data_IF_851600374117
#
_entry.id   IF_851600374117
#
_cell.length_a   1.000
_cell.length_b   1.000
_cell.length_c   1.000
_cell.angle_alpha   90.00
_cell.angle_beta   90.00
_cell.angle_gamma   90.00
#
_symmetry.space_group_name_H-M   'P 1'
#
loop_
_entity.id
_entity.type
_entity.pdbx_description
1 polymer ?
#
# COMPACT_ATOMS: atom_id res chain seq x y z
N UNK A 1 -17.94 -19.47 -3.43
CA UNK A 1 -18.15 -19.84 -2.34
C UNK A 1 -16.98 -19.89 -1.22
N UNK A 2 -16.27 -18.27 -1.06
CA UNK A 2 -14.78 -19.05 -0.14
C UNK A 2 -15.33 -18.32 1.55
N UNK A 3 -15.50 -19.56 2.24
CA UNK A 3 -15.56 -19.05 3.74
C UNK A 3 -14.28 -17.97 4.14
N UNK A 4 -14.71 -17.68 4.65
CA UNK A 4 -14.05 -15.85 5.43
C UNK A 4 -13.54 -17.07 6.56
N UNK A 5 -12.35 -17.10 7.18
CA UNK A 5 -12.44 -17.91 8.22
C UNK A 5 -13.32 -16.87 9.32
N UNK A 6 -14.01 -17.49 10.36
CA UNK A 6 -14.40 -16.70 11.34
C UNK A 6 -13.96 -15.75 12.57
N UNK A 7 -13.25 -15.05 12.62
CA UNK A 7 -12.63 -14.10 13.58
C UNK A 7 -13.17 -14.43 14.69
N UNK A 8 -12.34 -14.32 15.72
CA UNK A 8 -12.84 -14.09 17.56
C UNK A 8 -12.79 -12.78 17.83
N UNK A 9 -14.15 -12.70 18.71
CA UNK A 9 -14.59 -11.30 18.61
C UNK A 9 -13.48 -10.67 19.51
N UNK A 10 -12.73 -9.64 19.61
CA UNK A 10 -11.57 -8.75 20.42
C UNK A 10 -10.52 -8.73 20.05
N UNK A 11 -9.98 -9.42 18.63
CA UNK A 11 -9.06 -9.58 17.97
C UNK A 11 -9.09 -8.76 16.89
N UNK A 12 -7.49 -7.73 16.63
CA UNK A 12 -7.85 -6.61 15.83
C UNK A 12 -7.73 -7.01 14.32
N UNK A 13 -8.77 -6.58 13.18
CA UNK A 13 -9.11 -7.14 11.93
C UNK A 13 -7.41 -6.41 11.46
N UNK A 14 -7.08 -7.33 10.64
CA UNK A 14 -5.63 -7.20 10.03
C UNK A 14 -6.24 -6.03 8.78
N UNK A 15 -5.76 -4.69 8.64
CA UNK A 15 -5.22 -3.96 8.35
C UNK A 15 -4.70 -4.14 6.94
N UNK A 16 -5.23 -3.79 5.62
CA UNK A 16 -4.82 -4.14 4.52
C UNK A 16 -3.96 -3.17 4.23
N UNK A 17 -2.80 -2.97 4.12
CA UNK A 17 -1.91 -1.87 3.44
C UNK A 17 -1.80 -2.30 1.56
N UNK A 18 -2.07 -1.52 0.76
CA UNK A 18 -2.30 -1.66 -0.34
C UNK A 18 -1.33 -1.06 -1.07
N UNK A 19 -0.20 -1.53 -1.89
CA UNK A 19 1.02 -0.83 -2.39
C UNK A 19 0.95 -0.26 -3.52
N UNK A 20 1.61 0.79 -4.11
CA UNK A 20 1.59 1.43 -5.31
C UNK A 20 1.11 0.72 -6.74
N UNK A 21 1.87 -0.46 -6.92
CA UNK A 21 1.77 -0.91 -7.85
C UNK A 21 0.44 -1.25 -7.93
N UNK A 22 0.00 -2.19 -6.90
CA UNK A 22 -1.61 -2.56 -6.92
C UNK A 22 -2.60 -1.15 -7.07
N UNK A 23 -2.47 0.26 -6.69
CA UNK A 23 -2.82 1.24 -7.12
C UNK A 23 -2.47 1.44 -8.55
N UNK A 24 -1.90 1.53 -9.12
CA UNK A 24 -1.61 1.19 -10.53
C UNK A 24 -2.65 0.92 -11.45
N UNK A 25 -2.48 -0.47 -11.19
CA UNK A 25 -3.57 -1.51 -12.11
C UNK A 25 -4.81 -1.26 -11.77
N UNK A 26 -5.28 -0.89 -11.03
CA UNK A 26 -6.83 -0.19 -10.39
C UNK A 26 -6.88 0.77 -10.83
N UNK A 27 -6.23 1.78 -11.27
CA UNK A 27 -6.84 3.22 -11.89
C UNK A 27 -6.73 3.15 -13.19
N UNK A 28 -5.88 2.26 -13.64
CA UNK A 28 -5.63 1.61 -14.75
C UNK A 28 -6.94 1.00 -15.19
N UNK A 29 -8.08 0.14 -14.43
CA UNK A 29 -8.52 -0.31 -14.88
C UNK A 29 -8.23 -1.83 -15.82
N UNK A 30 -7.09 -2.41 -15.40
CA UNK A 30 -6.05 -3.31 -16.42
C UNK A 30 -7.49 -4.72 -16.33
N UNK A 31 -8.21 -4.70 -15.46
CA UNK A 31 -8.98 -5.99 -15.34
C UNK A 31 -8.17 -7.01 -14.70
N UNK A 32 -6.91 -6.91 -14.27
CA UNK A 32 -5.71 -8.18 -13.71
C UNK A 32 -6.67 -8.59 -12.21
N UNK A 33 -5.64 -9.64 -11.98
CA UNK A 33 -6.29 -10.48 -10.78
C UNK A 33 -6.05 -9.18 -9.38
N UNK A 34 -5.22 -8.57 -9.75
CA UNK A 34 -4.77 -7.55 -8.49
C UNK A 34 -5.82 -6.36 -8.63
N UNK A 35 -6.02 -5.85 -10.07
CA UNK A 35 -7.27 -4.65 -10.01
C UNK A 35 -8.54 -5.17 -9.34
N UNK A 36 -8.90 -6.46 -9.81
CA UNK A 36 -10.11 -7.26 -9.06
C UNK A 36 -10.01 -7.28 -7.07
N UNK A 37 -8.69 -7.55 -7.00
CA UNK A 37 -8.54 -7.86 -6.00
C UNK A 37 -8.73 -6.02 -4.98
N UNK A 38 -8.13 -5.08 -5.89
CA UNK A 38 -8.18 -3.89 -5.16
C UNK A 38 -9.68 -3.31 -4.89
N UNK A 39 -10.89 -3.26 -5.69
CA UNK A 39 -11.68 -3.60 -6.11
C UNK A 39 -12.92 -4.31 -5.22
N UNK A 40 -12.65 -5.28 -4.71
CA UNK A 40 -13.18 -6.14 -3.24
C UNK A 40 -12.79 -5.86 -2.24
N UNK A 41 -11.79 -5.41 -1.80
CA UNK A 41 -11.20 -4.42 -0.68
C UNK A 41 -11.61 -3.37 -0.41
N UNK A 42 -12.05 -2.24 -1.14
CA UNK A 42 -12.42 -0.89 -1.22
C UNK A 42 -13.79 -1.19 -0.40
N UNK A 43 -14.15 -1.96 -0.08
CA UNK A 43 -15.69 -2.27 0.69
C UNK A 43 -15.06 -2.61 1.71
N UNK A 44 -14.05 -2.60 2.68
CA UNK A 44 -13.55 -3.14 3.80
C UNK A 44 -12.28 -2.19 4.67
N UNK A 45 -11.80 -2.49 4.87
CA UNK A 45 -10.54 -1.89 6.25
C UNK A 45 -9.30 -2.11 5.37
N UNK A 46 -9.22 -0.84 4.54
CA UNK A 46 -7.57 -0.72 3.97
C UNK A 46 -6.75 0.38 4.42
N UNK A 47 -5.49 0.47 4.11
CA UNK A 47 -4.39 1.15 4.55
C UNK A 47 -4.29 2.01 3.64
N UNK A 48 -3.07 2.74 3.21
CA UNK A 48 -2.21 3.33 2.88
C UNK A 48 -1.23 4.03 3.74
N UNK A 49 0.03 3.90 3.68
CA UNK A 49 1.45 4.60 4.23
C UNK A 49 2.16 5.92 3.29
N UNK A 50 2.22 6.91 3.79
CA UNK A 50 3.14 7.78 3.10
C UNK A 50 3.69 7.76 2.03
N UNK A 51 4.43 7.13 1.86
CA UNK A 51 5.20 6.24 0.55
C UNK A 51 4.09 6.28 -0.55
N UNK A 52 3.47 5.42 -0.10
CA UNK A 52 2.66 5.04 -1.04
C UNK A 52 2.05 6.06 -1.74
N UNK A 53 1.17 7.09 -0.66
CA UNK A 53 0.44 7.81 -1.32
C UNK A 53 1.25 8.80 -2.29
N UNK A 54 2.75 9.43 -1.95
CA UNK A 54 3.15 10.39 -2.71
C UNK A 54 3.46 9.60 -3.60
N UNK A 55 3.29 7.93 -3.77
CA UNK A 55 3.86 7.61 -5.32
C UNK A 55 2.65 7.75 -6.05
N UNK A 56 1.39 7.32 -5.49
CA UNK A 56 0.26 7.47 -6.13
C UNK A 56 -0.27 9.18 -6.24
N UNK A 57 -0.19 10.27 -5.75
CA UNK A 57 -0.39 11.36 -6.15
C UNK A 57 0.47 12.21 -7.06
N UNK A 58 1.76 11.63 -6.86
CA UNK A 58 2.38 12.08 -7.83
C UNK A 58 2.42 11.58 -9.41
N UNK A 59 1.69 10.20 -9.43
CA UNK A 59 1.47 9.50 -10.59
C UNK A 59 0.02 10.47 -11.27
N UNK A 60 -0.40 11.44 -10.64
CA UNK A 60 -1.53 12.68 -11.12
C UNK A 60 -1.34 12.85 -12.73
N UNK A 61 -2.59 12.80 -13.79
CA UNK A 61 -1.88 13.42 -14.92
C UNK A 61 -2.11 15.35 -15.10
N UNK A 62 -3.15 15.95 -14.33
CA UNK A 62 -3.40 16.94 -13.53
C UNK A 62 -4.09 17.38 -12.41
N UNK A 63 -4.22 18.61 -12.60
CA UNK A 63 -4.69 19.03 -10.89
C UNK A 63 -6.22 18.24 -11.00
N UNK A 64 -6.88 17.81 -11.39
CA UNK A 64 -8.45 17.31 -11.21
C UNK A 64 -8.10 15.83 -11.15
N UNK A 65 -7.49 14.61 -11.76
CA UNK A 65 -6.79 13.73 -11.58
C UNK A 65 -6.45 14.18 -9.78
N UNK A 66 -5.56 14.70 -9.80
CA UNK A 66 -5.16 15.12 -8.56
C UNK A 66 -5.75 15.18 -7.40
N UNK A 67 -6.94 15.57 -7.61
CA UNK A 67 -8.09 15.54 -6.32
C UNK A 67 -9.01 14.55 -6.39
N UNK A 68 -8.96 13.78 -7.15
CA UNK A 68 -9.72 12.44 -7.34
C UNK A 68 -8.98 11.78 -6.95
N UNK A 69 -7.72 11.68 -6.60
CA UNK A 69 -7.00 10.72 -6.06
C UNK A 69 -6.97 10.97 -4.68
N UNK A 70 -6.72 11.98 -4.17
CA UNK A 70 -6.63 12.70 -3.27
C UNK A 70 -8.32 11.95 -2.09
N UNK A 71 -9.42 12.24 -3.05
CA UNK A 71 -10.60 11.85 -2.36
C UNK A 71 -10.71 10.36 -2.57
N UNK A 72 -10.16 9.42 -3.00
CA UNK A 72 -9.87 7.91 -3.07
C UNK A 72 -9.26 7.55 -2.16
N UNK A 73 -8.18 8.03 -1.68
CA UNK A 73 -7.21 7.59 -0.51
C UNK A 73 -7.68 8.37 0.48
N UNK A 74 -8.51 9.27 1.03
CA UNK A 74 -8.95 9.55 1.65
C UNK A 74 -9.69 8.70 2.67
N UNK A 75 -10.49 7.35 1.87
CA UNK A 75 -11.12 6.29 2.48
C UNK A 75 -10.47 5.72 2.78
N UNK A 76 -9.11 5.23 2.72
CA UNK A 76 -8.40 4.49 3.75
C UNK A 76 -7.91 5.14 4.67
N UNK A 77 -7.35 3.84 5.81
CA UNK A 77 -6.33 4.40 6.80
C UNK A 77 -5.12 5.26 6.52
N UNK A 78 -4.46 5.90 7.21
CA UNK A 78 -3.06 6.23 6.94
C UNK A 78 -2.24 5.75 8.06
N UNK A 79 -0.65 5.30 7.76
CA UNK A 79 -0.01 4.91 8.62
C UNK A 79 1.14 5.57 8.01
N UNK A 80 1.20 6.38 8.77
CA UNK A 80 2.19 7.44 8.79
C UNK A 80 3.51 6.78 8.98
N UNK A 81 4.53 7.66 8.42
CA UNK A 81 5.85 6.98 8.36
C UNK A 81 6.72 7.98 9.34
N UNK A 82 7.45 7.01 10.48
CA UNK A 82 8.58 7.92 11.60
C UNK A 82 9.80 8.09 11.01
N UNK A 83 10.49 8.64 11.66
CA UNK A 83 12.27 8.81 11.60
C UNK A 83 12.65 7.57 11.86
N UNK A 84 12.04 6.45 12.46
CA UNK A 84 12.46 5.26 13.07
C UNK A 84 12.10 3.99 11.64
N UNK A 85 10.90 4.30 10.87
CA UNK A 85 10.61 3.88 9.61
C UNK A 85 11.98 3.90 8.92
N UNK A 86 12.64 4.56 8.43
CA UNK A 86 13.51 4.98 7.70
C UNK A 86 15.22 4.45 7.92
N UNK A 87 15.35 4.56 9.34
CA UNK A 87 16.40 3.45 9.93
C UNK A 87 16.26 2.16 9.70
N UNK A 88 14.35 1.70 9.92
CA UNK A 88 14.05 0.25 9.93
C UNK A 88 14.51 0.12 8.13
N UNK A 89 13.24 0.68 7.50
CA UNK A 89 14.20 0.37 6.01
C UNK A 89 15.30 0.64 5.54
N UNK A 90 16.42 1.40 6.44
CA UNK A 90 18.10 0.68 5.63
C UNK A 90 18.40 -0.51 6.05
N UNK A 91 18.55 -0.81 7.30
CA UNK A 91 18.22 -1.85 8.10
C UNK A 91 18.22 -3.14 7.35
N UNK A 92 16.87 -3.20 6.43
CA UNK A 92 16.16 -4.06 5.99
C UNK A 92 16.63 -4.41 4.23
N UNK A 93 16.59 -3.38 3.87
CA UNK A 93 18.01 -2.82 2.32
C UNK A 93 19.05 -3.38 2.54
N UNK A 94 20.15 -3.40 3.21
CA UNK A 94 21.28 -3.72 3.98
C UNK A 94 21.19 -4.91 4.41
N UNK A 95 20.24 -5.81 5.25
CA UNK A 95 19.78 -7.07 5.57
C UNK A 95 19.73 -8.06 4.15
N UNK A 96 19.08 -7.67 3.25
CA UNK A 96 18.55 -8.39 1.75
C UNK A 96 19.84 -8.39 1.07
N UNK A 97 20.62 -7.14 1.03
CA UNK A 97 21.37 -6.82 -0.09
C UNK A 97 22.47 -7.89 0.70
N UNK A 98 23.38 -8.26 2.04
CA UNK A 98 24.00 -8.98 2.58
C UNK A 98 23.68 -10.59 2.25
N UNK A 99 22.28 -11.09 1.95
CA UNK A 99 21.78 -12.18 1.61
C UNK A 99 22.05 -12.15 0.28
N UNK A 100 22.18 -11.89 -0.45
CA UNK A 100 22.25 -11.55 -2.26
C UNK A 100 21.24 -11.29 -2.95
N UNK A 101 19.95 -10.71 -1.88
CA UNK A 101 18.92 -10.60 -2.54
C UNK A 101 18.46 -8.90 -2.90
N UNK A 102 18.07 -8.71 -4.34
CA UNK A 102 17.75 -7.39 -4.55
C UNK A 102 16.38 -7.07 -4.33
N UNK A 103 16.31 -5.68 -3.22
CA UNK A 103 15.61 -5.03 -3.68
C UNK A 103 15.52 -3.92 -4.50
N UNK A 104 14.75 -3.66 -5.37
CA UNK A 104 14.03 -2.86 -6.20
C UNK A 104 14.78 -1.45 -6.33
N UNK A 105 13.66 -0.70 -5.30
CA UNK A 105 13.67 0.22 -4.72
C UNK A 105 13.84 0.20 -3.53
N UNK A 106 14.60 1.72 -2.94
CA UNK A 106 14.80 1.40 -1.14
C UNK A 106 13.01 1.75 -0.40
N UNK A 107 12.34 2.56 -1.30
CA UNK A 107 11.02 3.10 -0.95
C UNK A 107 10.41 1.54 -0.75
N UNK A 108 10.14 0.43 -1.08
CA UNK A 108 9.86 -0.83 -1.06
C UNK A 108 10.24 -1.32 0.72
N UNK A 109 11.59 -0.96 0.79
CA UNK A 109 11.89 -1.25 2.26
C UNK A 109 11.34 -0.67 3.26
N UNK A 110 10.81 0.95 3.30
CA UNK A 110 10.09 2.26 3.74
C UNK A 110 8.56 1.31 4.08
N UNK A 111 7.91 0.72 2.81
CA UNK A 111 6.78 0.68 2.62
C UNK A 111 6.31 -0.50 3.69
N UNK A 112 7.42 -1.37 3.46
CA UNK A 112 7.75 -2.75 4.97
C UNK A 112 8.38 -2.12 6.36
N UNK A 113 8.83 -1.41 6.23
CA UNK A 113 8.72 -0.80 7.52
C UNK A 113 7.77 -0.15 8.75
N UNK A 114 6.60 0.10 7.81
CA UNK A 114 5.92 1.04 8.27
C UNK A 114 4.49 0.02 8.65
#
# INVERSE_FOLDING_TARGET
>A
MGRRPGWAPGKPRPVILIDTSAWVEFLRGTGSATCQAVHDLLGGDIAICDPVRMEVLAGARDDQHLNDLRRLLARAGVVTTTPADYETAASLYRTCRRQGETVRRLVDCLIAAA
#
